data_IF_567322860907
#
_entry.id   IF_567322860907
#
_cell.length_a   1.000
_cell.length_b   1.000
_cell.length_c   1.000
_cell.angle_alpha   90.00
_cell.angle_beta   90.00
_cell.angle_gamma   90.00
#
_symmetry.space_group_name_H-M   'P 1'
#
loop_
_entity.id
_entity.type
_entity.pdbx_description
1 polymer ?
#
# COMPACT_ATOMS: atom_id res chain seq x y z
N UNK A 1 -5.45 -3.87 16.85
CA UNK A 1 -5.95 -4.01 14.96
C UNK A 1 -4.29 -3.95 14.23
N UNK A 2 -4.40 -5.09 13.47
CA UNK A 2 -3.04 -5.11 12.33
C UNK A 2 -3.08 -4.50 11.08
N UNK A 3 -2.58 -3.93 10.39
CA UNK A 3 -2.51 -3.25 9.35
C UNK A 3 -1.18 -3.56 8.71
N UNK A 4 -1.42 -3.52 7.59
CA UNK A 4 -0.52 -3.74 6.07
C UNK A 4 -0.94 -3.35 4.76
N UNK A 5 0.08 -3.07 4.45
CA UNK A 5 -0.35 -2.24 2.84
C UNK A 5 -0.85 -0.48 3.55
N UNK A 6 -1.56 0.24 2.26
CA UNK A 6 -1.60 1.19 2.26
C UNK A 6 -0.78 2.29 1.61
N UNK A 7 -1.58 3.48 1.23
CA UNK A 7 -0.24 4.45 -0.40
C UNK A 7 0.26 4.78 0.98
N UNK A 8 1.39 6.01 0.58
CA UNK A 8 2.51 7.00 0.63
C UNK A 8 1.19 8.36 0.79
N UNK A 9 1.21 8.81 1.82
CA UNK A 9 0.34 9.71 2.26
C UNK A 9 0.71 10.91 1.11
N UNK A 10 1.81 11.06 1.10
CA UNK A 10 2.46 12.68 0.81
C UNK A 10 2.76 12.74 -0.79
N UNK A 11 2.92 10.92 -1.50
CA UNK A 11 3.48 10.90 -2.77
C UNK A 11 1.50 11.24 -3.20
N UNK A 12 0.24 11.11 -2.33
CA UNK A 12 -0.53 10.62 -3.00
C UNK A 12 -1.21 11.78 -3.22
N UNK A 13 -1.03 13.18 -2.07
CA UNK A 13 -1.53 14.30 -1.89
C UNK A 13 -0.90 14.66 -2.99
N UNK A 14 0.16 14.81 -3.13
CA UNK A 14 1.07 15.40 -4.36
C UNK A 14 0.41 15.27 -5.88
N UNK A 15 0.27 13.64 -6.21
CA UNK A 15 -0.72 13.34 -7.41
C UNK A 15 -1.95 13.52 -7.54
N UNK A 16 -2.93 13.72 -6.71
CA UNK A 16 -3.95 14.08 -6.89
C UNK A 16 -4.10 15.61 -6.49
N UNK A 17 -3.57 16.35 -6.34
CA UNK A 17 -2.88 17.94 -6.13
C UNK A 17 -2.70 17.91 -7.95
N UNK A 18 -2.00 17.50 -8.26
CA UNK A 18 -1.18 17.94 -9.67
C UNK A 18 -2.57 17.16 -10.71
N UNK A 19 -3.05 16.10 -10.21
CA UNK A 19 -4.02 15.44 -11.61
C UNK A 19 -5.30 16.85 -11.59
N UNK A 20 -5.52 17.42 -10.35
CA UNK A 20 -6.57 18.42 -10.41
C UNK A 20 -6.20 19.86 -10.97
N UNK A 21 -4.94 20.03 -10.72
CA UNK A 21 -4.82 21.31 -10.78
C UNK A 21 -4.11 21.88 -12.80
N UNK A 22 -3.16 20.43 -12.80
CA UNK A 22 -2.81 20.65 -14.32
C UNK A 22 -3.61 20.62 -15.56
N UNK A 23 -3.34 21.19 -16.57
CA UNK A 23 -4.21 20.64 -17.71
C UNK A 23 -3.48 20.41 -18.67
N UNK A 24 -3.75 19.90 -19.79
CA UNK A 24 -3.38 19.65 -21.47
C UNK A 24 -2.24 18.92 -21.45
N UNK A 25 -0.92 19.30 -22.46
CA UNK A 25 0.03 18.74 -22.33
C UNK A 25 1.11 18.48 -21.15
N UNK A 26 0.83 19.53 -20.45
CA UNK A 26 1.34 19.52 -18.78
C UNK A 26 0.92 18.06 -17.83
N UNK A 27 -0.59 18.13 -18.30
CA UNK A 27 -1.54 16.94 -17.41
C UNK A 27 -0.79 15.49 -18.25
N UNK A 28 -0.57 15.62 -19.29
CA UNK A 28 -0.46 14.06 -20.47
C UNK A 28 0.86 13.55 -19.97
N UNK A 29 1.71 15.02 -20.22
CA UNK A 29 3.10 14.17 -19.18
C UNK A 29 3.23 14.00 -17.96
N UNK A 30 2.49 14.77 -16.74
CA UNK A 30 2.57 14.47 -15.84
C UNK A 30 1.56 12.49 -15.36
N UNK A 31 0.57 12.47 -16.43
CA UNK A 31 0.17 10.93 -16.18
C UNK A 31 0.73 10.23 -17.32
N UNK A 32 1.78 10.70 -17.66
CA UNK A 32 2.63 9.48 -18.47
C UNK A 32 3.92 9.08 -17.45
N UNK A 33 3.92 10.33 -16.97
CA UNK A 33 5.44 9.91 -15.53
C UNK A 33 4.92 8.94 -14.43
N UNK A 34 3.33 9.92 -13.73
CA UNK A 34 3.15 9.34 -12.49
C UNK A 34 2.60 7.66 -12.62
N UNK A 35 2.23 7.69 -13.43
CA UNK A 35 1.70 5.73 -13.71
C UNK A 35 2.76 5.14 -14.59
N UNK A 36 3.60 5.79 -14.88
CA UNK A 36 4.64 4.81 -15.78
C UNK A 36 5.93 4.65 -14.32
N UNK A 37 6.00 5.37 -13.53
CA UNK A 37 6.63 5.15 -12.43
C UNK A 37 7.12 3.72 -11.93
N UNK A 38 8.10 3.67 -11.61
CA UNK A 38 8.80 2.29 -10.67
C UNK A 38 7.57 2.27 -9.53
N UNK A 39 7.18 0.74 -9.00
CA UNK A 39 7.00 0.81 -7.56
C UNK A 39 7.14 0.98 -6.57
N UNK A 40 8.85 1.14 -6.45
CA UNK A 40 9.46 1.58 -5.94
C UNK A 40 9.39 2.96 -5.21
N UNK A 41 8.66 3.31 -6.49
CA UNK A 41 9.05 4.97 -6.32
C UNK A 41 7.45 5.87 -5.16
N UNK A 42 6.66 4.74 -5.36
CA UNK A 42 5.29 4.91 -4.64
C UNK A 42 5.38 4.82 -3.12
N UNK A 43 6.80 4.49 -2.43
CA UNK A 43 7.03 4.25 -1.53
C UNK A 43 5.63 3.83 -0.42
N UNK A 44 5.20 2.65 -1.16
CA UNK A 44 3.76 2.39 -0.87
C UNK A 44 4.65 1.66 1.27
N UNK A 45 3.37 1.37 1.72
CA UNK A 45 3.38 0.66 3.42
C UNK A 45 3.71 -0.56 3.49
N UNK A 46 5.12 -1.03 3.62
CA UNK A 46 5.64 -1.84 3.68
C UNK A 46 5.92 -2.60 5.38
N UNK A 47 5.61 -2.03 5.92
CA UNK A 47 5.15 -2.23 7.33
C UNK A 47 4.02 -2.87 8.21
N UNK A 48 4.33 -3.84 8.88
CA UNK A 48 3.47 -4.62 9.32
C UNK A 48 2.88 -3.75 10.66
N UNK A 49 2.17 -2.88 10.71
CA UNK A 49 1.47 -2.24 12.18
C UNK A 49 0.64 -2.79 12.91
N UNK A 50 1.10 -2.66 14.01
CA UNK A 50 -0.13 -2.62 15.37
C UNK A 50 -0.87 -1.76 16.18
N UNK A 51 -2.03 -1.06 16.31
CA UNK A 51 -2.58 -0.67 16.81
C UNK A 51 -3.20 -1.17 18.10
N UNK A 52 -2.59 -0.43 19.11
CA UNK A 52 -3.26 -0.82 20.18
C UNK A 52 -4.42 0.22 20.95
N UNK A 53 -5.84 -0.10 20.77
CA UNK A 53 -6.58 0.60 21.50
C UNK A 53 -6.71 0.84 22.52
N UNK A 54 -5.93 -0.37 23.63
CA UNK A 54 -6.13 0.62 25.24
C UNK A 54 -5.39 1.61 25.59
N UNK A 55 -3.50 1.68 24.90
CA UNK A 55 -2.71 2.90 25.07
C UNK A 55 -3.08 3.85 23.97
N UNK A 56 -3.98 3.52 23.03
CA UNK A 56 -3.64 4.52 21.83
C UNK A 56 -2.28 4.96 21.64
N UNK A 57 -1.66 3.61 20.65
CA UNK A 57 -0.74 3.77 20.64
C UNK A 57 -0.10 2.66 19.16
N UNK A 58 0.53 3.05 18.68
CA UNK A 58 1.15 2.38 17.55
C UNK A 58 2.49 1.46 17.50
N UNK A 59 2.81 0.46 17.34
CA UNK A 59 4.17 -0.13 17.40
C UNK A 59 4.24 -0.65 15.50
N UNK A 60 5.59 -0.99 15.20
CA UNK A 60 5.74 -1.87 13.64
C UNK A 60 6.18 -3.32 14.57
N UNK A 61 5.94 -4.39 13.77
CA UNK A 61 6.26 -5.57 14.23
C UNK A 61 7.02 -6.04 12.77
N UNK A 62 7.63 -5.95 12.18
CA UNK A 62 8.50 -6.36 11.02
C UNK A 62 7.67 -5.54 9.39
N UNK A 63 8.08 -6.22 8.42
CA UNK A 63 7.97 -5.59 7.44
C UNK A 63 7.72 -6.66 6.47
N UNK A 64 6.49 -6.65 5.01
CA UNK A 64 6.43 -7.64 4.00
C UNK A 64 7.54 -7.89 3.43
N UNK A 65 7.60 -8.78 2.77
CA UNK A 65 9.06 -9.30 2.07
C UNK A 65 8.74 -9.12 0.24
N UNK A 66 7.37 -8.59 -0.12
CA UNK A 66 7.23 -8.51 -1.18
C UNK A 66 6.00 -6.48 -1.54
N UNK A 67 6.00 -6.39 -2.65
CA UNK A 67 5.31 -5.24 -3.18
C UNK A 67 4.45 -5.41 -2.06
N UNK A 68 4.37 -3.79 -1.38
CA UNK A 68 2.64 -3.32 -0.64
C UNK A 68 1.45 -3.47 -1.66
N UNK A 69 0.45 -3.83 -0.25
CA UNK A 69 -0.71 -4.10 -1.21
C UNK A 69 -1.59 -2.45 -1.33
N UNK A 70 -1.96 -2.25 -1.93
CA UNK A 70 -3.27 -1.03 -1.59
C UNK A 70 -4.97 -2.14 -2.15
N UNK A 71 -5.45 -2.26 -0.85
CA UNK A 71 -6.97 -2.81 -1.34
C UNK A 71 -7.22 -4.14 -1.86
N UNK A 72 -6.07 -4.43 -0.89
CA UNK A 72 -6.10 -6.41 -0.62
C UNK A 72 -7.18 -6.50 -0.17
N UNK A 73 -7.85 -7.70 -0.55
CA UNK A 73 -8.95 -8.92 1.09
C UNK A 73 -7.42 -9.06 1.76
N UNK A 74 -7.36 -8.76 3.34
CA UNK A 74 -6.74 -9.23 4.69
C UNK A 74 -7.80 -9.92 5.15
N UNK A 75 -7.57 -11.47 5.44
CA UNK A 75 -8.07 -12.34 6.08
C UNK A 75 -7.48 -13.15 7.29
N UNK A 76 -8.01 -12.93 8.15
CA UNK A 76 -7.17 -13.55 9.54
C UNK A 76 -8.21 -15.06 9.24
N UNK A 77 -7.01 -15.87 9.34
CA UNK A 77 -7.86 -17.29 9.43
C UNK A 77 -7.19 -18.29 10.57
N UNK A 78 -7.44 -19.05 11.60
CA UNK A 78 -7.09 -19.62 12.57
C UNK A 78 -5.36 -18.90 13.13
N UNK A 79 -4.25 -19.83 12.64
CA UNK A 79 -3.32 -18.82 12.92
C UNK A 79 -2.20 -18.52 11.65
N UNK A 80 -3.08 -17.79 10.86
CA UNK A 80 -2.80 -17.67 9.68
C UNK A 80 -3.07 -16.23 9.67
N UNK A 81 -2.67 -15.16 8.51
CA UNK A 81 -2.83 -14.02 8.05
C UNK A 81 -2.60 -14.32 6.74
N UNK A 82 -3.56 -13.86 5.37
CA UNK A 82 -3.82 -14.75 4.24
C UNK A 82 -3.91 -12.71 3.76
N UNK A 83 -3.26 -12.28 2.49
CA UNK A 83 -3.07 -11.16 2.08
C UNK A 83 -3.15 -11.90 0.26
N UNK A 84 -4.76 -11.24 0.06
CA UNK A 84 -4.80 -11.30 -1.13
C UNK A 84 -4.92 -10.11 -2.46
N UNK A 85 -4.06 -10.44 -3.23
CA UNK A 85 -4.16 -9.48 -4.36
C UNK A 85 -3.58 -7.64 -3.69
N UNK A 86 -4.75 -7.39 -4.13
CA UNK A 86 -4.40 -6.05 -4.17
C UNK A 86 -3.71 -5.57 -5.36
N UNK A 87 -3.80 -3.50 -5.49
CA UNK A 87 -3.07 -2.72 -6.13
C UNK A 87 -1.40 -3.05 -5.62
N UNK A 88 -0.47 -2.75 -6.38
CA UNK A 88 0.58 -2.79 -6.01
C UNK A 88 1.53 -1.05 -6.57
N UNK A 89 0.97 -0.55 -7.72
CA UNK A 89 1.07 0.73 -8.08
C UNK A 89 -0.32 1.67 -8.42
N UNK A 90 -0.45 2.79 -8.62
CA UNK A 90 -1.64 2.99 -9.00
C UNK A 90 -2.03 2.40 -10.69
N UNK A 91 -3.03 1.56 -10.48
CA UNK A 91 -3.71 0.97 -11.88
C UNK A 91 -2.87 -0.06 -12.20
N UNK A 92 -2.49 -1.21 -11.52
CA UNK A 92 -1.71 -2.38 -11.53
C UNK A 92 -1.66 -2.75 -10.04
N UNK A 93 -2.54 -3.90 -10.43
CA UNK A 93 -2.84 -5.06 -9.80
C UNK A 93 -2.01 -6.62 -9.46
N UNK A 94 -1.81 -6.44 -8.36
CA UNK A 94 -1.21 -8.22 -8.18
C UNK A 94 -2.40 -8.95 -8.66
N UNK A 95 -2.10 -10.42 -8.97
CA UNK A 95 -2.74 -11.57 -8.75
C UNK A 95 -2.05 -12.69 -7.78
N UNK A 96 -1.50 -12.49 -6.86
CA UNK A 96 -0.20 -13.29 -6.10
C UNK A 96 -1.47 -12.93 -4.40
N UNK A 97 -1.00 -14.22 -3.94
CA UNK A 97 -1.49 -14.72 -2.79
C UNK A 97 -0.50 -14.82 -2.00
N UNK A 98 -0.47 -14.22 -0.27
CA UNK A 98 0.52 -14.27 0.69
C UNK A 98 -0.08 -14.69 1.86
N UNK A 99 0.44 -15.59 2.52
CA UNK A 99 0.00 -15.90 3.61
C UNK A 99 1.29 -16.06 4.87
N UNK A 100 0.93 -15.37 6.13
CA UNK A 100 2.11 -15.24 7.05
C UNK A 100 1.17 -16.16 7.97
N UNK A 101 2.10 -16.46 9.27
CA UNK A 101 1.63 -17.66 9.99
C UNK A 101 1.92 -16.62 11.61
N UNK A 102 1.43 -16.82 12.39
CA UNK A 102 1.42 -16.51 13.90
C UNK A 102 1.88 -17.36 14.88
N UNK A 103 3.19 -17.23 15.03
CA UNK A 103 4.03 -17.97 15.66
C UNK A 103 3.60 -17.43 17.05
N UNK A 104 3.36 -18.51 17.72
CA UNK A 104 3.77 -18.48 19.76
C UNK A 104 4.65 -18.48 20.46
#
# INVERSE_FOLDING_TARGET
MLVIGGFNKEVYDWAVSNLGSLKDQELADFKAKYFGADVAEFKWNNQILVYNAKTNTWRSIGQIPFNAPCGEGLVYAGDSIISINGEVKPGVRSNRIYQGFIVK
#
